data_IF_782137406725
#
_entry.id   IF_782137406725
#
_cell.length_a   1.000
_cell.length_b   1.000
_cell.length_c   1.000
_cell.angle_alpha   90.00
_cell.angle_beta   90.00
_cell.angle_gamma   90.00
#
_symmetry.space_group_name_H-M   'P 1'
#
loop_
_entity.id
_entity.type
_entity.pdbx_description
1 polymer ?
#
# COMPACT_ATOMS: atom_id res chain seq x y z
N UNK A 1 -65.56 -14.82 12.51
CA UNK A 1 -63.98 -15.26 13.09
C UNK A 1 -63.17 -13.79 12.81
N UNK A 2 -62.18 -13.57 13.92
CA UNK A 2 -62.04 -11.80 14.05
C UNK A 2 -60.69 -12.01 14.01
N UNK A 3 -60.31 -11.26 14.03
CA UNK A 3 -58.75 -10.45 14.01
C UNK A 3 -57.07 -11.24 14.08
N UNK A 4 -55.82 -11.03 13.38
CA UNK A 4 -55.06 -9.94 13.73
C UNK A 4 -54.41 -9.31 12.54
N UNK A 5 -54.05 -8.33 11.89
CA UNK A 5 -53.09 -7.79 11.25
C UNK A 5 -52.05 -8.10 12.00
N UNK A 6 -50.62 -7.98 11.33
CA UNK A 6 -49.61 -6.77 11.85
C UNK A 6 -48.98 -6.22 10.37
N UNK A 7 -48.81 -5.36 10.36
CA UNK A 7 -47.80 -4.52 9.23
C UNK A 7 -46.20 -4.37 9.37
N UNK A 8 -45.53 -4.45 9.01
CA UNK A 8 -43.88 -3.54 9.23
C UNK A 8 -43.72 -3.05 8.41
N UNK A 9 -43.85 -1.56 8.31
CA UNK A 9 -43.51 -0.69 7.76
C UNK A 9 -41.61 -0.58 8.38
N UNK A 10 -40.69 -0.66 7.85
CA UNK A 10 -39.32 0.20 7.77
C UNK A 10 -39.03 0.97 6.76
N UNK A 11 -39.26 2.36 6.73
CA UNK A 11 -38.09 3.31 6.47
C UNK A 11 -36.57 3.06 6.13
N UNK A 12 -36.48 3.76 4.68
CA UNK A 12 -35.44 3.75 4.07
C UNK A 12 -35.03 5.40 4.98
N UNK A 13 -33.89 5.69 5.77
CA UNK A 13 -32.77 6.28 6.29
C UNK A 13 -31.75 6.59 5.38
N UNK A 14 -31.89 7.61 4.37
CA UNK A 14 -30.90 8.65 3.89
C UNK A 14 -30.40 8.90 5.03
N UNK A 15 -28.86 8.92 5.33
CA UNK A 15 -28.02 9.80 6.06
C UNK A 15 -26.27 9.46 5.16
N UNK A 16 -26.45 10.84 4.47
CA UNK A 16 -24.89 11.04 4.04
C UNK A 16 -24.46 11.02 5.23
N UNK A 17 -22.99 10.29 5.45
CA UNK A 17 -21.78 10.31 6.46
C UNK A 17 -20.94 10.74 5.91
N UNK A 18 -20.44 11.83 5.64
CA UNK A 18 -19.14 12.62 5.75
C UNK A 18 -18.05 11.59 6.22
N UNK A 19 -17.11 10.86 5.19
CA UNK A 19 -16.43 9.83 5.74
C UNK A 19 -14.91 10.98 5.69
N UNK A 20 -15.31 11.60 7.32
CA UNK A 20 -14.12 12.08 8.15
C UNK A 20 -12.76 11.47 7.45
N UNK A 21 -12.38 12.08 6.73
CA UNK A 21 -10.53 12.29 6.39
C UNK A 21 -10.00 11.98 7.50
N UNK A 22 -9.81 11.71 8.69
CA UNK A 22 -8.61 11.28 9.79
C UNK A 22 -7.47 10.56 9.41
N UNK A 23 -6.49 11.85 8.82
CA UNK A 23 -5.47 10.71 8.97
C UNK A 23 -4.34 12.18 9.25
N UNK A 24 -4.77 12.83 9.56
CA UNK A 24 -3.55 13.72 10.68
C UNK A 24 -3.09 12.78 11.59
N UNK A 25 -2.07 12.12 11.12
CA UNK A 25 -1.06 11.53 12.13
C UNK A 25 0.11 13.21 11.93
N UNK A 26 -0.36 13.62 13.34
CA UNK A 26 0.99 14.44 14.03
C UNK A 26 2.03 13.42 13.92
N UNK A 27 3.44 13.94 13.90
CA UNK A 27 4.54 13.58 14.09
C UNK A 27 5.47 14.86 14.62
N UNK A 28 5.54 15.44 14.86
CA UNK A 28 6.27 17.00 15.68
C UNK A 28 8.01 16.14 15.64
N UNK A 29 8.31 16.92 14.30
CA UNK A 29 9.67 16.63 14.83
C UNK A 29 10.39 17.93 13.85
N UNK A 30 10.68 18.86 14.83
CA UNK A 30 11.79 19.77 14.24
C UNK A 30 12.79 19.53 12.99
N UNK A 31 13.11 19.81 12.18
CA UNK A 31 14.05 19.97 11.32
C UNK A 31 13.97 19.95 10.16
N UNK A 32 14.82 21.94 9.75
CA UNK A 32 15.02 22.57 8.83
C UNK A 32 13.38 22.13 7.55
N UNK A 33 12.73 23.50 7.65
CA UNK A 33 12.55 24.19 6.11
C UNK A 33 12.30 24.32 4.67
N UNK A 34 12.55 22.68 4.80
CA UNK A 34 11.87 21.97 3.26
C UNK A 34 10.71 21.13 3.34
N UNK A 35 9.12 21.77 3.17
CA UNK A 35 7.84 21.46 3.30
C UNK A 35 8.25 19.95 2.60
N UNK A 36 8.05 18.87 3.16
CA UNK A 36 8.33 17.48 2.46
C UNK A 36 7.21 17.67 1.62
N UNK A 37 7.47 16.54 0.14
CA UNK A 37 6.18 16.98 -0.78
C UNK A 37 4.74 16.36 -0.29
N UNK A 38 4.51 17.19 -0.67
CA UNK A 38 2.26 16.09 -0.15
C UNK A 38 2.11 15.21 -0.98
N UNK A 39 1.91 14.03 -0.31
CA UNK A 39 2.09 12.88 -0.82
C UNK A 39 0.41 13.15 -1.54
N UNK A 40 0.64 12.47 -3.03
CA UNK A 40 -0.97 12.59 -3.97
C UNK A 40 -1.47 11.33 -3.64
N UNK A 41 -2.28 11.35 -2.84
CA UNK A 41 -3.27 9.74 -2.14
C UNK A 41 -4.08 9.17 -3.46
N UNK A 42 -4.65 10.18 -4.62
CA UNK A 42 -5.23 9.34 -5.84
C UNK A 42 -4.68 8.99 -6.19
N UNK A 43 -3.23 9.75 -6.74
CA UNK A 43 -2.16 8.61 -7.62
C UNK A 43 -1.26 7.34 -6.77
N UNK A 44 -1.45 7.97 -5.30
CA UNK A 44 -1.32 6.44 -5.15
C UNK A 44 -2.15 5.46 -4.61
N UNK A 45 -3.71 5.77 -4.74
CA UNK A 45 -4.61 4.83 -4.53
C UNK A 45 -4.36 3.51 -6.21
N UNK A 46 -3.87 4.67 -7.67
CA UNK A 46 -3.89 4.32 -8.55
C UNK A 46 -2.75 3.07 -8.97
N UNK A 47 -1.57 3.63 -8.16
CA UNK A 47 -0.32 3.01 -8.34
C UNK A 47 -0.44 1.80 -7.72
N UNK A 48 -1.20 1.49 -6.50
CA UNK A 48 -2.18 0.58 -5.45
C UNK A 48 -2.73 -0.75 -6.52
N UNK A 49 -3.33 0.17 -7.80
CA UNK A 49 -3.98 -1.20 -8.65
C UNK A 49 -3.04 -1.69 -9.64
N UNK A 50 -1.75 -1.20 -9.61
CA UNK A 50 -1.04 -1.69 -11.14
C UNK A 50 -0.21 -2.62 -10.65
N UNK A 51 -0.41 -3.70 -11.80
CA UNK A 51 0.18 -4.99 -11.78
C UNK A 51 1.22 -4.63 -11.70
N UNK A 52 1.99 -6.41 -11.10
CA UNK A 52 3.32 -6.51 -11.01
C UNK A 52 4.09 -6.02 -11.67
N UNK A 53 3.99 -6.27 -13.12
CA UNK A 53 4.82 -6.07 -14.23
C UNK A 53 4.97 -4.56 -14.60
N UNK A 54 4.04 -3.58 -13.99
CA UNK A 54 3.53 -2.25 -14.44
C UNK A 54 4.54 -1.53 -13.64
N UNK A 55 4.18 -2.29 -12.06
CA UNK A 55 5.16 -1.96 -11.00
C UNK A 55 6.28 -1.86 -11.10
N UNK A 56 7.07 -2.49 -11.63
CA UNK A 56 8.59 -3.20 -11.99
C UNK A 56 8.93 -1.79 -12.90
N UNK A 57 8.22 -1.83 -14.08
CA UNK A 57 8.45 -0.84 -15.15
C UNK A 57 8.58 0.01 -14.43
N UNK A 58 7.34 0.96 -13.56
CA UNK A 58 7.56 2.11 -13.04
C UNK A 58 8.53 2.46 -11.94
N UNK A 59 9.28 1.29 -11.55
CA UNK A 59 10.45 1.54 -10.82
C UNK A 59 11.16 1.35 -11.28
N UNK A 60 11.55 0.81 -12.59
CA UNK A 60 12.89 1.23 -13.70
C UNK A 60 12.48 2.44 -14.20
N UNK A 61 11.92 3.18 -14.23
CA UNK A 61 11.93 4.24 -14.63
C UNK A 61 11.82 5.51 -13.67
N UNK A 62 11.09 5.62 -13.05
CA UNK A 62 11.04 6.68 -11.64
C UNK A 62 12.24 6.61 -10.50
N UNK A 63 12.61 5.29 -10.36
CA UNK A 63 13.30 4.88 -8.90
C UNK A 63 14.07 4.17 -9.09
N UNK A 64 15.09 3.65 -9.96
CA UNK A 64 16.02 2.77 -10.31
C UNK A 64 16.57 1.84 -8.98
N UNK A 65 16.94 3.05 -8.57
CA UNK A 65 17.58 2.63 -6.91
C UNK A 65 16.85 1.22 -6.01
N UNK A 66 15.32 1.91 -6.25
CA UNK A 66 14.63 0.91 -5.62
C UNK A 66 13.93 -0.47 -6.55
N UNK A 67 13.99 -0.48 -7.18
CA UNK A 67 14.06 -1.57 -8.55
C UNK A 67 15.02 -2.93 -8.40
N UNK A 68 16.38 -1.91 -7.98
CA UNK A 68 17.71 -2.95 -7.42
C UNK A 68 17.42 -3.87 -6.15
N UNK A 69 16.81 -3.24 -5.25
CA UNK A 69 15.92 -3.55 -3.96
C UNK A 69 14.72 -4.65 -4.37
N UNK A 70 14.06 -4.84 -5.16
CA UNK A 70 12.56 -4.79 -5.36
C UNK A 70 12.36 -6.47 -5.37
N UNK A 71 11.98 -7.06 -4.89
CA UNK A 71 11.82 -8.45 -4.71
C UNK A 71 10.42 -8.45 -4.69
N UNK A 72 10.08 -9.42 -5.91
CA UNK A 72 8.45 -10.03 -5.71
C UNK A 72 8.49 -11.67 -5.40
N UNK A 73 7.64 -11.41 -4.92
CA UNK A 73 7.43 -12.42 -3.68
C UNK A 73 5.93 -12.65 -3.93
N UNK A 74 5.76 -13.99 -4.53
CA UNK A 74 4.62 -14.33 -5.22
C UNK A 74 3.52 -13.16 -5.75
N UNK A 75 2.52 -12.95 -5.69
CA UNK A 75 1.68 -11.40 -5.64
C UNK A 75 2.60 -10.01 -5.59
N UNK A 76 3.36 -10.03 -4.56
CA UNK A 76 3.67 -9.01 -3.86
C UNK A 76 5.19 -8.14 -4.52
N UNK A 77 5.33 -6.53 -4.64
CA UNK A 77 6.52 -6.98 -4.58
C UNK A 77 7.01 -5.95 -3.62
N UNK A 78 7.71 -6.27 -3.15
CA UNK A 78 8.67 -6.00 -1.51
C UNK A 78 10.50 -5.21 -1.57
N UNK A 79 10.20 -4.09 -1.17
CA UNK A 79 11.62 -3.77 -0.86
C UNK A 79 11.93 -3.46 0.54
N UNK A 80 13.09 -4.27 1.28
CA UNK A 80 13.58 -4.64 2.57
C UNK A 80 14.94 -3.38 2.51
N UNK A 81 14.93 -2.61 3.48
CA UNK A 81 16.44 -1.79 3.80
C UNK A 81 16.73 -2.40 5.51
N UNK A 82 18.36 -2.65 5.67
CA UNK A 82 19.38 -2.81 6.36
C UNK A 82 19.13 -1.80 7.29
N UNK A 83 18.41 -0.17 7.35
CA UNK A 83 18.38 0.43 8.43
C UNK A 83 17.05 1.02 8.06
N UNK A 84 16.70 2.33 8.73
CA UNK A 84 15.65 3.08 8.78
C UNK A 84 15.86 4.13 7.49
N UNK A 85 14.72 4.30 7.33
CA UNK A 85 14.69 5.25 5.99
C UNK A 85 14.35 6.72 6.35
N UNK A 86 14.95 7.39 5.63
CA UNK A 86 14.70 8.76 5.48
C UNK A 86 12.95 9.21 5.56
N UNK A 87 12.43 10.60 5.44
CA UNK A 87 11.18 11.01 5.62
C UNK A 87 11.10 10.48 3.76
N UNK A 88 11.82 11.31 3.13
CA UNK A 88 12.02 11.55 1.62
C UNK A 88 11.65 10.02 1.14
N UNK A 89 12.32 9.40 1.31
CA UNK A 89 12.65 7.73 0.74
C UNK A 89 11.06 7.32 0.79
N UNK A 90 10.88 7.10 2.00
CA UNK A 90 9.81 6.62 2.82
C UNK A 90 7.96 7.40 2.12
N UNK A 91 8.52 8.82 1.56
CA UNK A 91 7.18 9.30 1.06
C UNK A 91 7.11 8.93 -0.37
N UNK A 92 8.63 9.06 -1.35
CA UNK A 92 8.51 8.23 -2.46
C UNK A 92 7.86 6.69 -2.99
N UNK A 93 8.37 5.95 -2.14
CA UNK A 93 7.93 4.78 -1.45
C UNK A 93 6.27 4.88 -1.81
N UNK A 94 5.81 5.20 -0.64
CA UNK A 94 3.93 5.91 -0.68
C UNK A 94 3.63 6.22 -1.45
N UNK A 95 4.32 7.14 -2.49
CA UNK A 95 3.40 8.00 -3.49
C UNK A 95 3.53 6.74 -4.91
N UNK A 96 4.50 6.32 -4.69
CA UNK A 96 4.33 4.67 -5.13
C UNK A 96 3.59 3.17 -5.32
N UNK A 97 3.18 3.89 -4.03
CA UNK A 97 1.78 2.95 -3.81
C UNK A 97 2.12 1.48 -2.71
N UNK A 98 3.81 1.39 -2.45
CA UNK A 98 3.99 1.13 -1.27
C UNK A 98 3.16 1.34 0.00
N UNK A 99 3.63 0.26 1.05
CA UNK A 99 3.56 0.52 2.30
C UNK A 99 4.01 -0.20 3.45
N UNK A 100 4.18 0.40 4.51
CA UNK A 100 5.04 -0.16 5.91
C UNK A 100 4.51 -1.65 6.12
N UNK A 101 5.14 -2.55 6.02
CA UNK A 101 4.28 -3.63 6.90
C UNK A 101 5.42 -4.11 7.80
N UNK A 102 4.76 -3.36 8.90
CA UNK A 102 5.66 -3.87 10.80
C UNK A 102 5.78 -5.13 10.98
N UNK A 103 5.29 -5.91 10.27
CA UNK A 103 5.08 -7.52 11.04
C UNK A 103 6.60 -7.92 10.26
N UNK A 104 6.94 -7.70 9.04
CA UNK A 104 7.72 -8.10 7.74
C UNK A 104 9.02 -7.02 7.54
N UNK A 105 8.81 -5.93 8.39
CA UNK A 105 9.99 -4.93 8.46
C UNK A 105 10.47 -4.46 6.88
N UNK A 106 9.19 -4.34 5.74
CA UNK A 106 9.47 -4.35 4.91
C UNK A 106 8.53 -3.15 4.06
N UNK A 107 8.73 -2.93 2.85
CA UNK A 107 8.06 -1.82 2.04
C UNK A 107 7.34 -2.85 1.15
N UNK A 108 5.73 -2.94 1.58
CA UNK A 108 5.39 -4.01 0.11
C UNK A 108 4.28 -3.27 -0.97
N UNK A 109 4.28 -3.85 -1.96
CA UNK A 109 2.82 -3.22 -2.90
C UNK A 109 2.04 -4.66 -3.33
N UNK A 110 0.84 -3.95 -3.12
CA UNK A 110 -0.69 -5.18 -3.36
C UNK A 110 -0.44 -5.38 -4.97
N UNK A 111 0.02 -4.94 -5.71
CA UNK A 111 0.13 -5.31 -7.51
C UNK A 111 -1.65 -5.23 -8.02
N UNK A 112 -2.13 -4.84 -7.29
CA UNK A 112 -3.77 -4.82 -7.67
C UNK A 112 -4.78 -5.82 -6.70
N UNK A 113 -3.78 -6.34 -6.21
CA UNK A 113 -4.53 -7.68 -5.00
C UNK A 113 -4.40 -7.25 -3.68
N UNK A 114 -4.94 -6.37 -3.01
CA UNK A 114 -5.22 -6.18 -1.78
C UNK A 114 -5.34 -7.16 -0.78
N UNK A 115 -5.03 -7.69 -0.04
CA UNK A 115 -5.80 -8.50 0.82
C UNK A 115 -6.10 -8.01 1.64
N UNK A 116 -7.66 -8.44 2.02
CA UNK A 116 -8.48 -8.06 3.12
C UNK A 116 -7.75 -9.01 4.48
N UNK A 117 -7.02 -9.78 4.45
CA UNK A 117 -6.52 -10.53 5.54
C UNK A 117 -4.93 -10.80 5.66
N UNK A 118 -3.89 -10.87 5.99
CA UNK A 118 -2.25 -11.10 6.23
C UNK A 118 -2.28 -12.35 6.00
N UNK A 119 -1.83 -12.55 5.86
CA UNK A 119 -1.22 -14.18 5.99
C UNK A 119 -0.51 -14.61 7.32
N UNK A 120 -0.55 -15.40 7.72
CA UNK A 120 -0.41 -15.68 9.13
C UNK A 120 1.54 -16.16 9.22
N UNK A 121 1.29 -17.13 8.07
CA UNK A 121 2.61 -17.07 7.40
C UNK A 121 3.81 -16.67 7.00
N UNK A 122 5.15 -16.59 6.23
CA UNK A 122 5.85 -15.52 5.39
C UNK A 122 5.42 -16.13 3.77
N UNK A 123 5.14 -15.06 3.14
CA UNK A 123 5.25 -15.39 1.76
C UNK A 123 6.28 -15.89 0.89
N UNK A 124 7.55 -15.16 1.81
CA UNK A 124 8.97 -15.76 1.07
C UNK A 124 8.89 -17.52 1.13
N UNK A 125 8.78 -17.65 2.40
CA UNK A 125 9.01 -19.33 2.96
C UNK A 125 8.04 -19.92 1.56
N UNK A 126 6.96 -19.49 1.29
CA UNK A 126 5.78 -20.15 0.84
C UNK A 126 5.67 -20.01 -0.93
N UNK A 127 6.38 -18.97 -1.65
CA UNK A 127 6.30 -18.67 -2.99
C UNK A 127 7.55 -18.33 -2.92
N UNK A 128 8.59 -18.12 -2.15
CA UNK A 128 9.52 -17.89 -2.82
C UNK A 128 10.00 -16.31 -3.03
N UNK A 129 11.34 -16.20 -3.18
CA UNK A 129 11.54 -14.55 -3.47
C UNK A 129 12.20 -14.37 -4.92
N UNK A 130 12.22 -13.41 -6.11
CA UNK A 130 12.56 -13.11 -6.56
C UNK A 130 13.05 -11.80 -7.12
N UNK A 131 14.84 -11.79 -7.34
CA UNK A 131 14.82 -10.11 -7.59
C UNK A 131 14.78 -9.72 -9.28
N UNK A 132 13.86 -9.23 -9.64
CA UNK A 132 13.60 -8.89 -11.03
C UNK A 132 15.30 -7.91 -11.66
N UNK A 133 16.21 -7.19 -10.74
CA UNK A 133 17.28 -6.53 -11.07
C UNK A 133 17.91 -8.28 -11.78
N UNK A 134 18.41 -8.99 -10.63
CA UNK A 134 19.25 -10.20 -10.66
C UNK A 134 18.82 -10.67 -12.27
N UNK A 135 17.20 -11.47 -12.43
CA UNK A 135 17.09 -12.02 -14.18
C UNK A 135 17.59 -11.20 -15.18
N UNK A 136 17.69 -10.00 -14.71
CA UNK A 136 17.95 -8.88 -16.14
C UNK A 136 20.08 -9.20 -16.54
N UNK A 137 20.62 -9.36 -15.49
CA UNK A 137 21.85 -9.77 -15.68
C UNK A 137 22.55 -10.96 -15.75
N UNK A 138 21.89 -11.70 -16.57
CA UNK A 138 21.69 -13.32 -16.46
C UNK A 138 21.75 -13.60 -18.23
#
# INVERSE_FOLDING_TARGET
>A
MKTKQTSIQNKQVKNSSELQSRSEQLSSDKASGEKLPRLDYDLRRQNRTLPTDKVLSLLQEEAPRFFELAEVVGNWVWIQFGQKQPRTVTAVLSQLGFHWNNKRQAWQHPCGQPTKTPASYDPRERYGSKFPADMRAA
#
